data_IF_950526431568
#
_entry.id   IF_950526431568
#
_cell.length_a   1.000
_cell.length_b   1.000
_cell.length_c   1.000
_cell.angle_alpha   90.00
_cell.angle_beta   90.00
_cell.angle_gamma   90.00
#
_symmetry.space_group_name_H-M   'P 1'
#
loop_
_entity.id
_entity.type
_entity.pdbx_description
1 polymer ?
#
# COMPACT_ATOMS: atom_id res chain seq x y z
N UNK A 1 -19.26 -3.58 10.69
CA UNK A 1 -18.63 -3.06 9.05
C UNK A 1 -18.12 -1.53 9.48
N UNK A 2 -18.09 -1.24 10.36
CA UNK A 2 -17.56 0.49 10.70
C UNK A 2 -16.32 0.07 11.50
N UNK A 3 -15.72 -0.77 12.22
CA UNK A 3 -14.69 -0.93 12.54
C UNK A 3 -13.55 -1.12 11.49
N UNK A 4 -13.10 -1.58 10.62
CA UNK A 4 -12.95 -2.14 9.62
C UNK A 4 -12.59 -0.68 8.80
N UNK A 5 -13.53 0.28 8.73
CA UNK A 5 -14.24 1.07 7.67
C UNK A 5 -12.83 2.62 8.28
N UNK A 6 -13.15 2.57 10.40
CA UNK A 6 -12.42 3.60 10.55
C UNK A 6 -10.96 3.26 10.67
N UNK A 7 -10.63 1.63 10.93
CA UNK A 7 -8.92 1.27 11.13
C UNK A 7 -8.29 1.57 9.52
N UNK A 8 -8.94 1.49 8.38
CA UNK A 8 -8.81 1.75 7.26
C UNK A 8 -8.45 3.27 6.91
N UNK A 9 -9.11 4.03 7.63
CA UNK A 9 -8.87 5.24 7.42
C UNK A 9 -7.88 6.17 7.76
N UNK A 10 -7.59 5.43 8.97
CA UNK A 10 -6.69 5.25 10.01
C UNK A 10 -5.23 5.52 9.55
N UNK A 11 -5.09 3.84 8.53
CA UNK A 11 -4.32 3.40 8.08
C UNK A 11 -4.02 4.35 6.65
N UNK A 12 -4.94 4.70 5.82
CA UNK A 12 -4.54 5.33 4.51
C UNK A 12 -3.59 7.02 5.36
N UNK A 13 -4.14 7.45 6.01
CA UNK A 13 -3.58 8.30 6.55
C UNK A 13 -2.31 8.45 6.99
N UNK A 14 -1.72 7.29 7.90
CA UNK A 14 -0.63 6.97 8.02
C UNK A 14 0.27 6.74 6.84
N UNK A 15 -0.23 5.83 5.81
CA UNK A 15 0.68 5.45 4.67
C UNK A 15 0.82 6.97 3.56
N UNK A 16 -0.30 7.91 3.91
CA UNK A 16 0.06 8.80 3.27
C UNK A 16 1.26 10.24 3.54
N UNK A 17 1.16 9.88 5.48
CA UNK A 17 2.66 10.85 6.05
C UNK A 17 3.89 9.82 5.76
N UNK A 18 3.89 8.75 5.72
CA UNK A 18 5.24 7.84 5.94
C UNK A 18 5.70 8.00 4.07
N UNK A 19 4.86 7.99 3.01
CA UNK A 19 5.54 7.75 1.93
C UNK A 19 5.17 9.49 1.40
N UNK A 20 5.77 10.31 1.84
CA UNK A 20 5.76 11.83 1.28
C UNK A 20 6.13 12.21 0.24
N UNK A 21 5.92 13.32 -0.71
CA UNK A 21 6.66 13.23 -1.90
C UNK A 21 7.88 13.69 -1.84
N UNK A 22 8.57 13.66 -2.33
CA UNK A 22 10.69 13.99 -2.33
C UNK A 22 11.20 13.95 -3.52
N UNK A 23 12.25 14.47 -4.19
CA UNK A 23 13.41 13.86 -4.96
C UNK A 23 14.15 12.77 -4.28
N UNK A 24 13.64 12.07 -6.00
CA UNK A 24 13.52 12.36 -6.85
C UNK A 24 11.77 11.60 -7.11
N UNK A 25 11.12 12.89 -7.81
CA UNK A 25 9.89 12.87 -7.46
C UNK A 25 8.85 12.03 -8.43
N UNK A 26 9.54 11.45 -9.42
CA UNK A 26 8.87 9.87 -10.56
C UNK A 26 8.97 8.81 -9.61
N UNK A 27 10.13 8.39 -9.08
CA UNK A 27 10.23 7.14 -7.60
C UNK A 27 9.00 7.73 -6.25
N UNK A 28 8.74 8.66 -5.92
CA UNK A 28 7.93 8.93 -5.26
C UNK A 28 6.47 8.46 -5.62
N UNK A 29 6.51 9.24 -6.90
CA UNK A 29 4.75 9.05 -7.08
C UNK A 29 4.22 7.82 -7.38
N UNK A 30 5.43 7.05 -8.00
CA UNK A 30 5.29 5.58 -7.97
C UNK A 30 4.91 4.98 -7.36
N UNK A 31 5.49 4.80 -5.96
CA UNK A 31 5.29 4.39 -4.93
C UNK A 31 3.75 4.36 -4.27
N UNK A 32 3.51 5.83 -4.27
CA UNK A 32 2.30 6.51 -3.94
C UNK A 32 1.28 5.83 -4.98
N UNK A 33 1.41 5.92 -5.95
CA UNK A 33 0.42 5.37 -7.06
C UNK A 33 -0.55 4.45 -6.48
N UNK A 34 0.52 3.16 -5.94
CA UNK A 34 0.00 1.97 -6.24
C UNK A 34 -0.53 1.68 -4.51
N UNK A 35 0.47 2.35 -3.57
CA UNK A 35 0.23 2.12 -2.46
C UNK A 35 -0.86 2.55 -1.78
N UNK A 36 -1.52 3.90 -2.25
CA UNK A 36 -2.61 4.58 -1.96
C UNK A 36 -3.68 4.56 -3.18
N UNK A 37 -3.28 3.73 -3.77
CA UNK A 37 -5.21 3.22 -4.76
C UNK A 37 -6.12 2.59 -4.15
N UNK A 38 -6.10 3.04 -2.96
CA UNK A 38 -7.16 1.80 -2.18
C UNK A 38 -7.19 1.06 -1.74
N UNK A 39 -8.44 -0.10 -1.54
CA UNK A 39 -8.11 -1.54 -1.05
C UNK A 39 -9.10 -1.86 0.12
N UNK A 40 -8.93 -2.79 0.47
CA UNK A 40 -9.33 -3.02 1.96
C UNK A 40 -8.94 -3.07 3.21
N UNK A 41 -7.79 -3.05 3.31
CA UNK A 41 -6.85 -2.98 4.06
C UNK A 41 -6.32 -3.87 4.96
N UNK A 42 -7.03 -5.13 4.95
CA UNK A 42 -7.09 -6.04 5.36
C UNK A 42 -5.90 -6.33 6.47
N UNK A 43 -4.98 -6.48 6.15
CA UNK A 43 -3.59 -6.85 6.68
C UNK A 43 -3.46 -6.07 7.78
N UNK A 44 -3.02 -4.04 7.47
CA UNK A 44 -3.42 -3.64 8.25
C UNK A 44 -3.95 -3.43 9.40
N UNK A 45 -5.42 -3.59 9.18
CA UNK A 45 -6.40 -3.77 10.43
C UNK A 45 -5.81 -5.09 11.13
N UNK A 46 -5.98 -6.14 10.43
CA UNK A 46 -5.70 -7.29 11.14
C UNK A 46 -4.37 -7.22 12.09
N UNK A 47 -3.25 -6.33 11.87
CA UNK A 47 -1.94 -6.28 12.53
C UNK A 47 -2.56 -5.00 13.71
N UNK A 48 -3.10 -3.97 13.62
CA UNK A 48 -4.05 -3.09 14.43
C UNK A 48 -4.82 -4.01 15.41
N UNK A 49 -5.78 -4.53 15.14
CA UNK A 49 -6.19 -6.00 15.99
C UNK A 49 -6.00 -6.72 17.11
N UNK A 50 -4.67 -7.42 16.06
CA UNK A 50 -3.64 -8.01 17.00
C UNK A 50 -3.26 -7.37 18.19
N UNK A 51 -2.77 -5.71 18.06
CA UNK A 51 -1.82 -5.30 19.05
C UNK A 51 -3.23 -4.78 19.98
N UNK A 52 -4.27 -4.68 19.38
CA UNK A 52 -5.37 -4.32 20.79
C UNK A 52 -5.83 -5.28 21.38
N UNK A 53 -5.63 -6.51 20.94
CA UNK A 53 -6.54 -7.59 21.66
C UNK A 53 -5.27 -8.01 22.68
N UNK A 54 -3.89 -8.24 22.76
CA UNK A 54 -3.26 -7.96 23.61
C UNK A 54 -2.81 -7.00 24.43
N UNK A 55 -4.06 -5.92 24.45
CA UNK A 55 -3.77 -4.27 25.17
C UNK A 55 -2.80 -3.61 24.76
N UNK A 56 -2.35 -3.85 23.90
CA UNK A 56 -1.84 -2.47 23.11
C UNK A 56 -2.35 -1.59 22.62
N UNK A 57 -2.05 -0.48 22.30
CA UNK A 57 -2.64 0.90 21.42
C UNK A 57 -2.39 0.39 20.14
N UNK A 58 -2.87 1.09 19.20
CA UNK A 58 -2.62 1.30 17.91
C UNK A 58 -1.87 2.43 17.27
N UNK A 59 -1.17 3.21 18.13
CA UNK A 59 -0.45 3.74 17.88
C UNK A 59 0.95 3.09 18.42
N UNK A 60 1.35 2.32 18.69
CA UNK A 60 2.26 1.17 18.67
C UNK A 60 2.40 0.30 17.37
N UNK A 61 1.52 0.01 16.95
CA UNK A 61 1.27 -0.89 15.99
C UNK A 61 1.84 0.05 14.61
N UNK A 62 1.52 1.50 14.71
CA UNK A 62 1.89 2.10 13.18
C UNK A 62 2.82 1.92 12.21
N UNK A 63 4.19 1.91 12.78
CA UNK A 63 5.41 1.62 12.22
C UNK A 63 4.89 0.29 10.98
N UNK A 64 4.70 -0.59 11.67
CA UNK A 64 4.53 -2.21 11.25
C UNK A 64 3.69 -2.38 10.50
N UNK A 65 2.36 -1.41 11.13
CA UNK A 65 1.11 -1.22 9.79
C UNK A 65 1.34 -0.78 8.44
N UNK A 66 2.52 0.17 8.89
CA UNK A 66 2.47 0.52 7.08
C UNK A 66 3.47 -0.33 6.60
N UNK A 67 4.33 -0.84 7.06
CA UNK A 67 5.51 -1.73 6.29
C UNK A 67 4.58 -2.86 6.02
N UNK A 68 3.75 -3.95 6.15
CA UNK A 68 3.16 -5.09 5.98
C UNK A 68 2.17 -4.27 4.96
N UNK A 69 1.78 -3.15 4.91
CA UNK A 69 1.04 -2.39 3.41
C UNK A 69 2.10 -2.35 2.37
N UNK A 70 3.44 -2.07 2.49
CA UNK A 70 4.65 -1.42 1.64
C UNK A 70 4.83 -2.69 0.84
N UNK A 71 4.75 -3.87 2.13
CA UNK A 71 5.26 -5.09 1.22
C UNK A 71 4.45 -6.05 0.38
N UNK A 72 3.18 -5.63 0.12
CA UNK A 72 2.00 -6.28 -0.43
C UNK A 72 2.37 -5.79 -1.83
N UNK A 73 3.52 -5.55 -2.28
CA UNK A 73 3.22 -4.94 -4.08
C UNK A 73 3.56 -6.10 -4.86
N UNK A 74 2.71 -6.30 -5.87
CA UNK A 74 2.40 -7.66 -7.44
C UNK A 74 4.07 -7.14 -8.03
N UNK A 75 4.70 -7.88 -7.98
CA UNK A 75 6.14 -7.96 -8.99
C UNK A 75 6.14 -7.99 -10.54
N UNK A 76 6.59 -7.24 -11.53
CA UNK A 76 5.61 -7.26 -12.86
C UNK A 76 5.92 -9.12 -13.44
N UNK A 77 6.99 -9.68 -12.68
CA UNK A 77 7.00 -11.10 -13.71
C UNK A 77 6.47 -12.02 -13.01
N UNK A 78 5.54 -11.98 -11.86
CA UNK A 78 4.19 -12.79 -11.37
C UNK A 78 3.65 -12.63 -12.21
N UNK A 79 2.08 -11.99 -12.36
CA UNK A 79 1.01 -11.51 -13.41
C UNK A 79 0.83 -11.36 -14.34
N UNK A 80 2.20 -10.04 -14.65
CA UNK A 80 1.97 -9.54 -15.95
C UNK A 80 0.67 -8.88 -16.21
N UNK A 81 -0.15 -8.65 -15.34
CA UNK A 81 -1.37 -7.39 -15.17
C UNK A 81 -1.30 -6.06 -15.81
N UNK A 82 -2.01 -5.78 -16.83
CA UNK A 82 -2.48 -4.61 -17.59
C UNK A 82 -2.90 -3.48 -16.95
N UNK A 83 -3.76 -4.38 -16.03
CA UNK A 83 -4.87 -3.57 -15.11
C UNK A 83 -5.16 -3.86 -13.23
N UNK A 84 -5.33 -3.13 -12.39
CA UNK A 84 -5.11 -3.42 -10.80
C UNK A 84 -6.33 -2.43 -10.55
N UNK A 85 -7.59 -3.15 -10.21
CA UNK A 85 -8.62 -2.21 -9.07
C UNK A 85 -8.77 -0.81 -10.61
N UNK A 86 -9.32 -1.54 -11.24
CA UNK A 86 -9.63 -0.62 -12.22
C UNK A 86 -8.85 0.42 -13.07
N UNK A 87 -7.37 0.63 -12.59
CA UNK A 87 -6.39 1.15 -12.74
C UNK A 87 -5.55 0.32 -13.81
N UNK A 88 -4.46 1.04 -14.23
CA UNK A 88 -3.28 0.49 -14.84
C UNK A 88 -1.91 0.00 -14.14
N UNK A 89 -1.52 -0.98 -13.92
CA UNK A 89 -0.95 -1.44 -13.31
C UNK A 89 0.65 -0.38 -13.44
N UNK A 90 1.51 -0.25 -12.11
CA UNK A 90 2.25 0.25 -11.72
C UNK A 90 3.28 0.95 -12.44
N UNK A 91 3.86 -0.84 -13.49
CA UNK A 91 4.45 -0.96 -14.84
C UNK A 91 4.10 -0.22 -15.76
N UNK A 92 3.22 -0.24 -15.87
CA UNK A 92 1.87 0.63 -17.14
C UNK A 92 1.87 1.96 -17.50
N UNK A 93 1.67 2.31 -16.06
CA UNK A 93 1.55 3.63 -15.32
C UNK A 93 3.28 4.34 -15.73
N UNK A 94 4.13 3.72 -15.18
CA UNK A 94 5.43 4.84 -14.75
C UNK A 94 6.82 4.23 -15.62
N UNK A 95 6.41 3.07 -16.03
CA UNK A 95 7.57 2.36 -16.79
C UNK A 95 7.74 1.32 -17.83
N UNK A 96 7.39 2.35 -19.04
CA UNK A 96 7.41 1.88 -20.34
C UNK A 96 8.16 1.05 -20.83
N UNK A 97 9.28 -0.48 -19.88
CA UNK A 97 9.53 -1.10 -20.34
C UNK A 97 8.73 -2.19 -21.33
N UNK A 98 8.87 -2.18 -22.05
CA UNK A 98 8.80 -3.71 -23.07
C UNK A 98 9.70 -4.80 -22.42
N UNK A 99 9.12 -5.48 -21.73
CA UNK A 99 9.76 -6.80 -21.07
C UNK A 99 10.51 -7.30 -22.77
N UNK A 100 11.41 -6.95 -22.92
CA UNK A 100 12.12 -7.92 -23.66
C UNK A 100 12.01 -9.06 -23.29
N UNK A 101 11.37 -10.31 -24.15
CA UNK A 101 11.70 -11.70 -24.44
C UNK A 101 12.80 -12.09 -24.13
N UNK A 102 13.70 -11.98 -23.32
CA UNK A 102 15.10 -11.92 -23.11
C UNK A 102 14.97 -12.53 -21.51
#
# INVERSE_FOLDING_TARGET
>A
MSYILLKADSVNKALESAVALRQPLKIHEAMRYSLLAGGKRVRPVLCIAACELIGGEESLASPTVCAVEMIHHDLPCMDNDDLRRGKPTNHRAFFSAKMSPF
#
